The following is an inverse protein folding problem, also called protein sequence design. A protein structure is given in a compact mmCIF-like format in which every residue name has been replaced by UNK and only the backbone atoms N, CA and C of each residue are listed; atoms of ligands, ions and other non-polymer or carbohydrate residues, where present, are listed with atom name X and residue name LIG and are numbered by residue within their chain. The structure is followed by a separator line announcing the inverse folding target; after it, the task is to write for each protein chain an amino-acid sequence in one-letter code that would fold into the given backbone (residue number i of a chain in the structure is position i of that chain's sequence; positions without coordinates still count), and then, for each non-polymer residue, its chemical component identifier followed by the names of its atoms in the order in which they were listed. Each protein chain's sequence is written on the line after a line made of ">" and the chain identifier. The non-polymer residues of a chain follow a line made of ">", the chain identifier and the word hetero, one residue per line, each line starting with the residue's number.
data_IF_282202638780
#
_entry.id   IF_282202638780
#
_cell.length_a   1.000
_cell.length_b   1.000
_cell.length_c   1.000
_cell.angle_alpha   90.00
_cell.angle_beta   90.00
_cell.angle_gamma   90.00
#
_symmetry.space_group_name_H-M   'P 1'
#
loop_
_entity.id
_entity.type
_entity.pdbx_description
1 polymer ?
#
# COMPACT_ATOMS: atom_id res chain seq x y z
N UNK A 1 32.16 -17.63 26.06
CA UNK A 1 32.39 -17.88 24.75
C UNK A 1 30.86 -18.55 23.62
N UNK A 2 29.92 -19.03 24.48
CA UNK A 2 28.42 -19.84 23.47
C UNK A 2 27.78 -18.73 23.18
N UNK A 3 27.61 -17.64 24.05
CA UNK A 3 26.46 -16.43 24.24
C UNK A 3 26.95 -15.31 22.72
N UNK A 4 28.17 -15.48 22.26
CA UNK A 4 29.17 -14.77 21.61
C UNK A 4 28.72 -15.44 20.00
N UNK A 5 28.95 -16.36 19.98
CA UNK A 5 28.21 -17.24 18.97
C UNK A 5 26.90 -17.51 18.43
N UNK A 6 26.37 -17.10 19.25
CA UNK A 6 25.02 -17.29 18.85
C UNK A 6 24.67 -15.75 18.51
N UNK A 7 25.25 -14.83 18.92
CA UNK A 7 24.59 -13.24 19.04
C UNK A 7 25.33 -13.07 17.36
N UNK A 8 26.59 -13.76 16.85
CA UNK A 8 26.98 -13.88 15.49
C UNK A 8 26.26 -14.42 14.51
N UNK A 9 26.34 -15.19 14.72
CA UNK A 9 25.07 -16.20 13.75
C UNK A 9 23.85 -15.51 13.83
N UNK A 10 23.47 -15.10 14.57
CA UNK A 10 22.10 -14.11 14.45
C UNK A 10 22.02 -12.80 13.38
N UNK A 11 23.25 -12.33 13.32
CA UNK A 11 23.78 -11.19 12.59
C UNK A 11 23.92 -11.49 11.10
N UNK A 12 24.59 -12.49 10.88
CA UNK A 12 24.57 -12.74 9.38
C UNK A 12 22.72 -13.31 8.33
N UNK A 13 22.22 -14.14 9.42
CA UNK A 13 21.23 -14.87 8.88
C UNK A 13 20.05 -13.28 8.88
N UNK A 14 20.16 -12.33 9.69
CA UNK A 14 19.08 -10.93 8.98
C UNK A 14 20.00 -10.05 7.87
N UNK A 15 20.92 -10.03 7.46
CA UNK A 15 21.32 -9.81 6.04
C UNK A 15 21.18 -10.52 4.95
N UNK A 16 20.85 -12.00 4.82
CA UNK A 16 20.70 -12.35 3.46
C UNK A 16 19.40 -12.25 3.04
N UNK A 17 18.43 -11.86 4.34
CA UNK A 17 16.87 -11.92 3.94
C UNK A 17 16.37 -10.57 3.36
N UNK A 18 17.28 -9.70 3.15
CA UNK A 18 17.40 -8.13 2.95
C UNK A 18 17.78 -8.02 1.34
N UNK A 19 18.47 -9.11 0.99
CA UNK A 19 18.80 -8.87 -0.84
C UNK A 19 17.45 -9.73 -1.31
N UNK A 20 16.63 -8.59 -1.86
CA UNK A 20 15.15 -8.59 -2.50
C UNK A 20 16.04 -9.30 -4.15
N UNK A 21 15.29 -10.27 -4.03
CA UNK A 21 15.17 -11.56 -5.00
C UNK A 21 14.82 -10.88 -6.10
N UNK A 22 14.24 -9.30 -6.48
CA UNK A 22 13.88 -9.10 -7.58
C UNK A 22 14.99 -8.38 -8.68
N UNK A 23 15.30 -9.91 -9.60
CA UNK A 23 15.37 -9.82 -10.66
C UNK A 23 15.41 -8.88 -11.44
N UNK A 24 13.93 -8.22 -11.77
CA UNK A 24 13.15 -7.28 -12.35
C UNK A 24 13.56 -5.70 -11.98
N UNK A 25 14.09 -5.19 -10.55
CA UNK A 25 14.60 -4.03 -10.60
C UNK A 25 16.31 -3.74 -11.44
N UNK A 26 16.56 -5.52 -11.25
CA UNK A 26 17.96 -4.87 -11.73
C UNK A 26 17.86 -4.65 -13.44
N UNK A 27 16.77 -5.29 -13.99
CA UNK A 27 16.84 -5.07 -15.24
C UNK A 27 16.42 -3.67 -15.92
N UNK A 28 15.57 -2.95 -14.86
CA UNK A 28 15.42 -1.23 -15.38
C UNK A 28 16.93 -0.31 -15.03
N UNK A 29 18.06 -0.66 -14.46
CA UNK A 29 18.92 -0.06 -14.69
C UNK A 29 19.53 0.14 -15.63
N UNK A 30 19.86 1.42 -16.15
CA UNK A 30 20.25 1.44 -17.54
C UNK A 30 21.71 1.88 -17.19
N UNK A 31 22.72 0.84 -17.39
CA UNK A 31 24.44 0.84 -17.53
C UNK A 31 23.96 2.01 -18.15
N UNK A 32 24.02 3.41 -17.83
CA UNK A 32 24.46 4.56 -18.27
C UNK A 32 25.80 4.69 -18.60
N UNK A 33 27.35 4.05 -18.17
CA UNK A 33 28.16 4.02 -18.57
C UNK A 33 28.55 3.68 -20.14
N UNK A 34 28.10 2.36 -19.76
CA UNK A 34 27.94 1.58 -21.37
C UNK A 34 27.32 1.93 -22.36
N UNK A 35 26.23 2.52 -21.98
CA UNK A 35 25.42 3.59 -22.48
C UNK A 35 26.29 4.82 -23.28
N UNK A 36 27.02 4.99 -22.79
CA UNK A 36 27.85 6.42 -23.15
C UNK A 36 29.37 6.25 -24.20
N UNK A 37 29.46 4.84 -23.64
CA UNK A 37 30.24 4.57 -24.93
C UNK A 37 30.19 3.58 -25.95
N UNK A 38 28.35 3.31 -26.37
CA UNK A 38 27.91 2.28 -27.27
C UNK A 38 27.72 4.05 -27.88
N UNK A 39 26.82 4.40 -27.69
CA UNK A 39 26.41 5.80 -28.41
C UNK A 39 27.11 7.11 -28.76
N UNK A 40 28.50 6.80 -28.33
CA UNK A 40 29.42 8.37 -28.33
C UNK A 40 29.52 9.10 -29.77
N UNK A 41 30.16 8.25 -30.67
CA UNK A 41 30.15 8.30 -31.96
C UNK A 41 28.87 8.73 -32.62
N UNK A 42 27.46 8.17 -32.31
CA UNK A 42 26.33 8.59 -33.15
C UNK A 42 25.87 10.33 -32.15
N UNK A 43 26.46 10.16 -31.23
CA UNK A 43 26.08 11.47 -30.41
C UNK A 43 27.28 12.72 -30.92
N UNK A 44 28.28 12.34 -31.36
CA UNK A 44 29.03 13.18 -31.56
C UNK A 44 28.47 13.71 -33.45
N UNK A 45 28.64 12.43 -34.24
CA UNK A 45 27.94 12.89 -35.58
C UNK A 45 26.28 14.00 -35.51
N UNK A 46 25.51 13.69 -34.50
CA UNK A 46 24.17 13.60 -34.40
C UNK A 46 23.86 14.19 -33.07
N UNK A 47 24.62 15.48 -32.31
CA UNK A 47 23.95 15.96 -30.84
C UNK A 47 23.03 16.36 -30.67
N UNK A 48 22.36 17.32 -31.79
CA UNK A 48 20.82 18.02 -31.22
C UNK A 48 19.48 16.76 -31.19
N UNK A 49 20.46 15.78 -32.01
CA UNK A 49 19.04 14.45 -31.96
C UNK A 49 19.26 13.98 -30.69
N UNK A 50 20.61 13.80 -29.98
CA UNK A 50 21.07 13.08 -29.12
C UNK A 50 20.35 13.91 -27.89
N UNK A 51 20.50 14.87 -27.64
CA UNK A 51 19.82 16.09 -26.56
C UNK A 51 18.12 15.89 -26.88
N UNK A 52 17.70 15.65 -27.88
CA UNK A 52 15.92 15.68 -28.09
C UNK A 52 15.54 14.57 -27.44
N UNK A 53 16.20 13.69 -27.81
CA UNK A 53 16.17 12.22 -27.23
C UNK A 53 16.35 12.45 -25.31
N UNK A 54 17.26 12.77 -24.80
CA UNK A 54 17.06 12.61 -23.48
C UNK A 54 15.97 13.93 -23.00
N UNK A 55 16.04 15.01 -23.66
CA UNK A 55 14.66 15.97 -23.17
C UNK A 55 13.46 14.86 -23.14
N UNK A 56 13.11 14.39 -24.48
CA UNK A 56 11.93 13.49 -24.09
C UNK A 56 11.62 12.31 -23.13
N UNK A 57 12.39 11.58 -23.54
CA UNK A 57 12.83 10.44 -22.52
C UNK A 57 12.87 10.44 -21.01
N UNK A 58 13.46 11.58 -20.71
CA UNK A 58 13.87 12.02 -19.30
C UNK A 58 12.52 12.15 -18.76
N UNK A 59 11.44 13.34 -19.34
CA UNK A 59 10.23 13.65 -19.25
C UNK A 59 9.56 12.45 -18.98
N UNK A 60 9.67 11.50 -19.72
CA UNK A 60 8.95 10.12 -19.85
C UNK A 60 8.80 9.15 -18.75
N UNK A 61 10.01 9.49 -18.10
CA UNK A 61 10.83 8.45 -17.17
C UNK A 61 10.31 9.37 -15.99
N UNK A 62 9.95 10.99 -15.59
CA UNK A 62 9.84 11.14 -14.73
C UNK A 62 8.05 10.65 -14.39
N UNK A 63 7.05 11.12 -15.34
CA UNK A 63 6.05 10.60 -15.93
C UNK A 63 5.45 9.01 -15.32
N UNK A 64 6.62 8.18 -15.42
CA UNK A 64 6.66 6.63 -14.77
C UNK A 64 6.49 6.94 -13.36
N UNK A 65 7.69 7.88 -13.46
CA UNK A 65 8.09 7.64 -11.42
C UNK A 65 6.73 8.91 -10.68
N UNK A 66 6.04 9.54 -11.11
CA UNK A 66 4.77 10.28 -10.53
C UNK A 66 3.88 9.09 -10.90
N UNK A 67 3.17 8.37 -11.87
CA UNK A 67 2.21 7.41 -11.70
C UNK A 67 2.29 6.59 -11.19
N UNK A 68 4.09 5.86 -10.55
CA UNK A 68 3.77 4.75 -9.71
C UNK A 68 3.71 5.11 -8.28
N UNK A 69 4.06 6.60 -8.05
CA UNK A 69 4.28 7.01 -6.58
C UNK A 69 2.65 7.69 -6.22
N UNK A 70 2.01 7.70 -7.08
CA UNK A 70 0.52 8.22 -6.59
C UNK A 70 -0.29 7.01 -6.91
N UNK A 71 -0.16 5.93 -7.59
CA UNK A 71 -1.07 4.26 -7.33
C UNK A 71 -0.38 3.70 -6.24
N UNK A 72 1.22 3.69 -5.62
CA UNK A 72 1.92 3.26 -4.59
C UNK A 72 0.97 3.87 -3.63
N UNK A 73 1.08 4.68 -3.58
CA UNK A 73 -0.22 5.64 -2.32
C UNK A 73 -0.96 5.32 -2.32
N UNK A 74 -1.74 5.32 -3.42
CA UNK A 74 -3.77 5.27 -3.71
C UNK A 74 -3.82 3.54 -2.76
N UNK A 75 -2.68 2.87 -3.22
CA UNK A 75 -3.12 1.47 -2.43
C UNK A 75 -2.88 1.58 -0.61
N UNK A 76 -2.13 2.23 -0.32
CA UNK A 76 -1.78 2.60 0.66
C UNK A 76 -3.22 2.37 1.62
N UNK A 77 -3.37 4.25 1.08
CA UNK A 77 -4.76 4.77 1.80
C UNK A 77 -5.83 3.92 1.32
N UNK A 78 -6.40 3.36 0.48
CA UNK A 78 -7.19 2.47 0.13
C UNK A 78 -7.51 1.22 1.33
N UNK A 79 -6.01 1.08 1.48
CA UNK A 79 -6.16 0.26 2.83
C UNK A 79 -6.01 0.36 4.05
N UNK A 80 -5.83 1.04 4.39
CA UNK A 80 -6.15 2.20 5.83
C UNK A 80 -7.53 2.48 5.72
N UNK A 81 -8.39 3.27 4.57
CA UNK A 81 -9.32 3.47 4.75
C UNK A 81 -10.47 2.15 5.03
N UNK A 82 -10.20 1.27 4.25
CA UNK A 82 -10.60 -0.31 4.40
C UNK A 82 -10.07 -0.78 6.18
N UNK A 83 -9.26 -0.45 6.55
CA UNK A 83 -8.89 -1.33 7.99
C UNK A 83 -10.06 -0.26 9.08
N UNK A 84 -9.89 1.57 8.66
CA UNK A 84 -10.98 1.92 9.33
C UNK A 84 -12.36 1.55 9.28
N UNK A 85 -12.83 1.47 8.39
CA UNK A 85 -14.21 0.72 8.26
C UNK A 85 -14.56 -0.45 8.77
N UNK A 86 -13.36 -1.10 9.15
CA UNK A 86 -13.83 -2.55 9.85
C UNK A 86 -13.09 -2.13 11.20
N UNK A 87 -12.43 -1.22 11.76
CA UNK A 87 -12.83 -0.77 13.26
C UNK A 87 -13.91 -0.23 13.70
N UNK A 88 -14.64 1.23 12.84
CA UNK A 88 -15.68 1.39 12.78
C UNK A 88 -16.95 0.37 12.91
N UNK A 89 -16.68 -0.22 12.05
CA UNK A 89 -17.56 -1.40 12.33
C UNK A 89 -18.03 -2.63 13.10
N UNK A 90 -16.85 -2.64 14.35
CA UNK A 90 -16.94 -3.15 15.49
C UNK A 90 -17.64 -2.37 16.37
N UNK A 91 -17.93 -1.06 16.18
CA UNK A 91 -18.12 -0.25 17.31
C UNK A 91 -19.68 -0.77 18.42
N UNK A 92 -20.38 -1.42 17.39
CA UNK A 92 -21.84 -1.78 18.27
C UNK A 92 -21.13 -2.89 19.27
N UNK A 93 -20.38 -4.19 19.04
CA UNK A 93 -20.42 -5.00 19.59
C UNK A 93 -19.10 -5.01 20.57
N UNK A 94 -18.44 -3.64 20.50
CA UNK A 94 -17.20 -3.68 21.83
C UNK A 94 -18.52 -2.19 23.12
N UNK A 95 -19.24 -2.19 22.60
CA UNK A 95 -20.48 -1.10 22.89
C UNK A 95 -21.20 -2.29 23.79
N UNK A 96 -21.66 -3.47 23.30
CA UNK A 96 -22.37 -4.30 24.05
C UNK A 96 -21.46 -5.02 25.25
N UNK A 97 -20.24 -5.78 24.93
CA UNK A 97 -18.99 -6.03 25.58
C UNK A 97 -19.38 -5.09 26.76
N UNK A 98 -18.91 -3.96 26.60
CA UNK A 98 -18.68 -2.82 27.78
C UNK A 98 -19.88 -2.87 28.55
N UNK A 99 -21.19 -2.38 28.11
CA UNK A 99 -22.04 -2.63 28.85
C UNK A 99 -22.20 -3.91 29.34
N UNK A 100 -22.55 -4.94 28.82
CA UNK A 100 -22.09 -6.18 29.92
C UNK A 100 -21.12 -6.26 30.83
N UNK A 101 -19.82 -5.89 30.72
CA UNK A 101 -19.11 -5.97 31.97
C UNK A 101 -19.65 -5.12 32.57
N UNK A 102 -20.01 -4.03 32.80
CA UNK A 102 -20.12 -3.03 33.61
C UNK A 102 -21.09 -2.69 34.14
N UNK A 103 -22.22 -4.31 33.78
CA UNK A 103 -23.30 -4.28 34.55
C UNK A 103 -23.06 -5.23 35.51
N UNK A 104 -22.07 -6.12 34.79
CA UNK A 104 -21.78 -7.12 36.12
C UNK A 104 -21.01 -7.07 37.30
N UNK A 105 -20.40 -5.81 36.69
CA UNK A 105 -19.58 -4.99 38.15
C UNK A 105 -20.09 -4.42 38.89
N UNK A 106 -21.31 -3.70 38.32
CA UNK A 106 -21.67 -3.00 39.15
C UNK A 106 -22.64 -3.79 40.04
N UNK A 107 -23.60 -4.69 39.83
CA UNK A 107 -24.11 -6.17 40.15
C UNK A 107 -23.63 -6.61 41.82
N UNK A 108 -22.16 -6.58 40.95
CA UNK A 108 -21.56 -7.79 42.65
C UNK A 108 -21.07 -6.18 43.77
N UNK A 109 -20.84 -5.03 42.60
CA UNK A 109 -20.26 -4.28 43.58
C UNK A 109 -21.36 -3.55 44.63
N UNK A 110 -22.70 -3.79 44.54
CA UNK A 110 -24.20 -3.94 45.35
C UNK A 110 -24.15 -4.60 46.03
N UNK A 111 -23.42 -5.80 46.55
CA UNK A 111 -23.57 -6.66 47.11
C UNK A 111 -22.23 -6.31 48.26
N UNK A 112 -21.31 -6.04 47.71
CA UNK A 112 -20.17 -5.33 48.84
C UNK A 112 -20.97 -4.19 49.45
N UNK A 113 -21.88 -3.28 49.18
CA UNK A 113 -22.83 -2.60 50.11
C UNK A 113 -23.08 -2.84 51.31
N UNK A 114 -23.78 -4.22 51.27
CA UNK A 114 -24.96 -4.99 52.10
C UNK A 114 -23.68 -5.47 54.07
N UNK A 115 -24.66 -4.64 54.21
CA UNK A 115 -23.69 -5.07 55.87
C UNK A 115 -24.15 -6.27 56.44
N UNK A 116 -25.69 -7.18 56.54
CA UNK A 116 -26.17 -8.52 57.50
C UNK A 116 -25.14 -9.14 56.45
N UNK A 117 -24.97 -10.14 57.23
CA UNK A 117 -23.71 -11.24 56.80
C UNK A 117 -24.74 -12.36 56.19
N UNK A 118 -25.75 -12.55 56.06
CA UNK A 118 -27.16 -13.83 55.55
C UNK A 118 -27.34 -12.80 54.18
N UNK A 119 -27.48 -11.60 54.23
CA UNK A 119 -27.67 -10.73 52.62
C UNK A 119 -26.56 -11.03 51.94
N UNK A 120 -25.42 -10.26 52.44
CA UNK A 120 -24.13 -10.17 52.02
C UNK A 120 -23.85 -11.72 51.08
N UNK A 121 -23.86 -12.72 51.69
CA UNK A 121 -23.31 -13.98 51.10
C UNK A 121 -24.51 -14.07 50.42
N UNK A 122 -25.69 -14.20 50.48
CA UNK A 122 -27.11 -15.36 49.53
C UNK A 122 -27.01 -13.96 47.96
N UNK A 123 -26.47 -12.20 48.19
CA UNK A 123 -25.94 -11.77 47.22
C UNK A 123 -25.36 -12.26 46.37
N UNK A 124 -24.28 -12.38 46.54
CA UNK A 124 -22.57 -12.82 46.19
C UNK A 124 -22.77 -14.08 45.70
N UNK A 125 -23.44 -15.13 46.19
CA UNK A 125 -24.20 -16.76 45.78
C UNK A 125 -24.81 -16.11 44.62
N UNK A 126 -25.57 -15.32 44.10
CA UNK A 126 -26.30 -15.43 43.04
C UNK A 126 -25.89 -14.33 41.91
N UNK A 127 -25.73 -13.02 42.57
CA UNK A 127 -25.11 -12.45 41.31
C UNK A 127 -23.46 -12.99 40.67
N UNK A 128 -22.96 -13.70 41.64
CA UNK A 128 -21.34 -14.05 41.12
C UNK A 128 -21.71 -15.49 40.09
N UNK A 129 -22.94 -15.95 40.06
CA UNK A 129 -23.29 -16.95 39.47
C UNK A 129 -23.69 -16.41 38.16
N UNK A 130 -24.49 -15.30 37.98
CA UNK A 130 -24.63 -14.52 37.00
C UNK A 130 -24.14 -13.79 36.00
N UNK A 131 -22.59 -13.33 36.63
CA UNK A 131 -21.77 -12.51 36.55
C UNK A 131 -21.05 -13.64 35.58
N UNK A 132 -21.03 -14.71 36.36
CA UNK A 132 -20.24 -15.87 35.55
C UNK A 132 -20.61 -16.21 34.01
N UNK A 133 -21.83 -16.69 34.02
CA UNK A 133 -22.99 -16.19 32.49
C UNK A 133 -22.45 -15.13 31.26
N UNK A 134 -22.75 -13.98 32.47
CA UNK A 134 -22.40 -12.81 31.73
C UNK A 134 -20.97 -12.81 31.06
N UNK A 135 -19.94 -13.03 31.84
CA UNK A 135 -18.49 -13.23 31.53
C UNK A 135 -17.82 -14.43 30.85
N UNK A 136 -18.45 -15.18 30.28
CA UNK A 136 -18.40 -16.52 29.71
C UNK A 136 -18.71 -15.80 28.45
N UNK A 137 -20.01 -15.43 27.92
CA UNK A 137 -20.45 -14.69 26.94
C UNK A 137 -19.58 -13.64 26.10
N UNK A 138 -19.23 -12.68 27.28
CA UNK A 138 -18.04 -11.63 26.92
C UNK A 138 -16.90 -12.17 26.81
N UNK A 139 -16.42 -13.38 26.80
CA UNK A 139 -15.37 -13.90 26.65
C UNK A 139 -15.51 -14.25 25.34
N UNK A 140 -16.32 -15.58 25.07
CA UNK A 140 -16.65 -15.85 23.52
C UNK A 140 -16.80 -14.89 22.88
N UNK A 141 -17.69 -13.80 22.78
CA UNK A 141 -18.43 -12.99 21.43
C UNK A 141 -16.77 -12.61 21.29
N UNK A 142 -16.05 -11.54 22.14
CA UNK A 142 -14.98 -11.12 21.84
C UNK A 142 -14.30 -11.98 21.46
N UNK A 143 -13.90 -13.08 21.50
CA UNK A 143 -12.77 -14.10 20.81
C UNK A 143 -13.42 -14.70 19.34
N UNK A 144 -14.99 -14.44 18.92
CA UNK A 144 -15.27 -14.68 17.81
C UNK A 144 -15.21 -13.25 17.08
N UNK A 145 -15.24 -12.14 17.11
CA UNK A 145 -15.32 -11.02 16.80
C UNK A 145 -13.56 -10.95 16.51
N UNK A 146 -12.83 -10.81 17.64
CA UNK A 146 -11.43 -10.89 17.41
C UNK A 146 -11.22 -11.87 15.69
N UNK A 147 -11.01 -12.96 15.89
CA UNK A 147 -11.22 -13.69 14.75
C UNK A 147 -11.44 -13.24 13.68
N UNK A 148 -12.82 -12.74 13.62
CA UNK A 148 -13.22 -12.36 12.36
C UNK A 148 -12.36 -10.95 11.65
N UNK A 149 -12.19 -9.90 12.79
CA UNK A 149 -11.52 -8.96 12.44
C UNK A 149 -10.34 -9.58 11.58
N UNK A 150 -9.48 -10.01 12.56
CA UNK A 150 -7.91 -10.70 12.21
C UNK A 150 -7.67 -11.33 10.48
N UNK A 151 -9.07 -11.77 10.27
CA UNK A 151 -9.26 -12.05 8.58
C UNK A 151 -9.35 -11.26 7.73
N UNK A 152 -10.61 -10.71 8.42
CA UNK A 152 -10.90 -8.85 7.49
C UNK A 152 -9.28 -8.32 7.63
N UNK A 153 -8.37 -8.08 8.25
CA UNK A 153 -6.98 -7.49 8.12
C UNK A 153 -6.42 -8.13 7.34
N UNK A 154 -5.95 -9.43 7.40
CA UNK A 154 -5.64 -10.03 6.43
C UNK A 154 -5.89 -10.07 5.04
N UNK A 155 -7.03 -10.22 4.65
CA UNK A 155 -7.64 -10.52 3.48
C UNK A 155 -7.14 -8.71 2.76
N UNK A 156 -7.31 -7.68 3.82
CA UNK A 156 -6.85 -5.97 3.28
C UNK A 156 -5.13 -6.20 3.42
N UNK A 157 -4.42 -6.85 3.74
CA UNK A 157 -3.64 -6.94 4.00
C UNK A 157 -2.54 -7.44 2.58
N UNK A 158 -3.33 -8.53 2.67
CA UNK A 158 -3.20 -9.49 1.19
C UNK A 158 -3.48 -8.20 -0.36
N UNK A 159 -4.33 -7.43 -0.32
CA UNK A 159 -5.19 -6.77 -1.43
C UNK A 159 -3.91 -5.87 -1.35
N UNK A 160 -3.30 -4.97 -0.20
CA UNK A 160 -2.65 -3.91 0.00
C UNK A 160 -1.38 -4.65 -0.94
N UNK A 161 -0.82 -5.82 -1.16
CA UNK A 161 0.29 -6.33 -1.30
C UNK A 161 0.03 -6.62 -2.48
N UNK A 162 -1.17 -6.76 -2.84
CA UNK A 162 -1.11 -7.33 -4.43
C UNK A 162 -1.34 -6.40 -5.19
N UNK A 163 -1.88 -4.84 -4.85
CA UNK A 163 -1.96 -3.66 -5.33
C UNK A 163 -0.43 -3.13 -5.65
N UNK A 164 0.49 -2.63 -4.74
CA UNK A 164 1.79 -2.23 -4.43
C UNK A 164 2.55 -3.06 -5.86
N UNK A 165 2.72 -4.35 -5.54
CA UNK A 165 3.31 -5.02 -6.48
C UNK A 165 2.69 -5.16 -7.75
N UNK A 166 1.54 -4.65 -7.86
CA UNK A 166 1.29 -4.23 -9.68
C UNK A 166 1.73 -3.29 -10.01
N UNK A 167 1.34 -2.42 -9.07
CA UNK A 167 2.00 -1.08 -9.59
C UNK A 167 3.56 -0.57 -9.75
N UNK A 168 4.27 -1.61 -8.85
CA UNK A 168 5.80 -1.38 -8.77
C UNK A 168 6.19 -2.50 -10.47
N UNK A 169 5.37 -3.60 -11.08
CA UNK A 169 5.63 -4.07 -12.04
C UNK A 169 5.25 -3.55 -12.81
N UNK A 170 4.33 -2.66 -13.25
CA UNK A 170 4.02 -1.86 -14.35
C UNK A 170 4.78 -0.66 -14.52
N UNK A 171 5.31 -0.36 -13.19
CA UNK A 171 6.60 0.63 -13.37
C UNK A 171 7.61 0.80 -13.76
N UNK A 172 8.25 -0.81 -13.43
CA UNK A 172 9.64 -1.55 -14.17
C UNK A 172 9.58 -1.60 -15.60
N UNK A 173 8.15 -2.21 -15.76
CA UNK A 173 8.13 -3.15 -17.15
C UNK A 173 7.75 -1.56 -17.92
N UNK A 174 7.34 -0.92 -17.83
CA UNK A 174 7.48 1.01 -18.69
C UNK A 174 8.82 1.34 -18.39
N UNK A 175 9.57 1.46 -17.49
CA UNK A 175 10.95 1.98 -17.31
C UNK A 175 11.72 1.59 -18.44
N UNK A 176 11.85 -0.45 -18.21
CA UNK A 176 12.56 -0.77 -19.02
C UNK A 176 12.59 -0.67 -20.54
N UNK A 177 11.14 -0.74 -20.61
CA UNK A 177 10.98 -0.22 -22.03
C UNK A 177 11.11 1.35 -22.76
N UNK A 178 10.79 2.05 -21.65
CA UNK A 178 11.41 3.57 -22.40
C UNK A 178 12.80 3.84 -22.32
N UNK A 179 13.82 2.86 -21.21
CA UNK A 179 15.07 2.85 -21.66
C UNK A 179 15.49 1.91 -22.77
N UNK A 180 15.09 1.13 -23.38
CA UNK A 180 15.54 0.54 -24.45
C UNK A 180 15.20 1.58 -25.57
N UNK A 181 13.69 2.17 -25.67
CA UNK A 181 13.91 3.19 -26.44
C UNK A 181 14.39 4.66 -26.85
N UNK A 182 15.05 4.78 -25.51
CA UNK A 182 16.01 6.06 -25.16
C UNK A 182 17.68 5.97 -26.18
N UNK A 183 17.89 4.05 -25.29
CA UNK A 183 18.90 3.91 -26.11
C UNK A 183 18.65 3.58 -27.79
N UNK A 184 17.68 3.33 -28.25
CA UNK A 184 17.67 2.85 -29.77
C UNK A 184 17.69 4.43 -30.58
N UNK A 185 16.97 5.77 -29.76
CA UNK A 185 16.95 6.70 -30.10
C UNK A 185 18.60 7.39 -30.01
N UNK A 186 19.22 7.34 -29.20
CA UNK A 186 20.90 7.65 -29.18
C UNK A 186 21.42 7.04 -30.20
N UNK A 187 21.34 5.99 -30.17
CA UNK A 187 21.96 5.06 -31.88
C UNK A 187 21.55 5.76 -32.39
N UNK A 188 20.57 6.67 -32.87
CA UNK A 188 20.01 7.01 -34.15
C UNK A 188 19.36 6.10 -35.06
N UNK A 189 18.85 4.81 -34.63
CA UNK A 189 17.95 3.46 -34.89
C UNK A 189 16.69 3.90 -34.85
N UNK A 190 16.06 5.24 -34.08
CA UNK A 190 14.69 5.78 -33.92
C UNK A 190 14.65 7.09 -33.60
N UNK A 191 13.91 7.68 -34.17
CA UNK A 191 13.66 9.01 -34.84
C UNK A 191 12.49 9.69 -33.00
N UNK A 192 13.39 10.63 -32.34
CA UNK A 192 12.47 11.32 -31.03
C UNK A 192 11.12 11.42 -31.55
N UNK A 193 9.90 10.56 -30.58
CA UNK A 193 8.39 10.88 -30.89
C UNK A 193 8.27 12.08 -31.07
N UNK A 194 7.68 12.73 -31.47
CA UNK A 194 6.88 14.10 -31.51
C UNK A 194 5.72 14.44 -31.09
N UNK A 195 5.85 15.10 -29.35
CA UNK A 195 4.57 15.27 -29.23
C UNK A 195 2.83 15.31 -29.63
N UNK A 196 2.43 14.65 -30.26
CA UNK A 196 1.45 15.02 -30.64
C UNK A 196 0.67 16.37 -30.22
N UNK A 197 1.09 17.96 -30.80
CA UNK A 197 -0.26 18.73 -30.71
C UNK A 197 -1.76 18.46 -30.07
N UNK A 198 -2.30 19.10 -29.40
CA UNK A 198 -3.50 18.89 -29.73
C UNK A 198 -4.13 18.88 -30.67
N UNK A 199 -5.67 18.67 -31.49
CA UNK A 199 -5.96 19.01 -32.20
C UNK A 199 -6.03 20.15 -32.76
N UNK A 200 -5.89 20.87 -33.71
CA UNK A 200 -6.20 22.34 -34.03
C UNK A 200 -7.49 22.21 -34.54
N UNK A 201 -8.55 22.79 -33.44
CA UNK A 201 -9.91 23.25 -33.67
C UNK A 201 -9.91 24.16 -35.36
N UNK A 202 -10.21 23.57 -36.34
CA UNK A 202 -10.16 24.13 -37.34
C UNK A 202 -11.69 25.30 -37.29
N UNK A 203 -11.49 26.36 -37.28
CA UNK A 203 -12.24 27.94 -37.40
C UNK A 203 -12.85 27.60 -38.62
N UNK A 204 -13.72 26.97 -38.46
CA UNK A 204 -14.71 27.30 -39.68
C UNK A 204 -14.91 29.01 -39.82
N UNK A 205 -14.60 29.62 -41.05
CA UNK A 205 -14.98 30.95 -41.14
C UNK A 205 -16.40 31.19 -41.81
N UNK A 206 -17.35 31.48 -41.87
CA UNK A 206 -18.78 31.80 -41.82
C UNK A 206 -18.81 32.08 -43.39
N UNK A 207 -19.03 31.28 -44.67
CA UNK A 207 -19.91 31.81 -45.67
C UNK A 207 -20.80 32.64 -45.54
N UNK A 208 -20.46 34.11 -46.31
CA UNK A 208 -21.58 35.25 -46.62
C UNK A 208 -22.23 34.92 -47.95
N UNK A 209 -23.79 35.11 -47.35
CA UNK A 209 -25.07 34.92 -48.97
C UNK A 209 -25.20 35.76 -49.07
N UNK A 210 -25.11 36.21 -50.65
CA UNK A 210 -25.86 37.44 -50.76
C UNK A 210 -27.27 37.28 -51.67
N UNK A 211 -28.21 37.86 -51.06
CA UNK A 211 -29.54 37.97 -51.58
C UNK A 211 -29.30 39.63 -51.74
N UNK A 212 -30.57 39.93 -53.28
CA UNK A 212 -31.30 39.32 -53.88
C UNK A 212 -31.37 39.20 -55.28
#
# INVERSE_FOLDING_TARGET
>A
MYKLTIILLSLIAGTAFSASSNNVLRNTELNILQLMVDTREQQRANPEQSLACFDYYLKVLDDHNEEYRLGFAACLDEADDKRSNVDAATQPERDEIEQSAKTSCEALNVCAKLVGSVDYFSCFSSTGKESTESMYEISANAGESLAKVREEYRVIESAEYRCTNATERVYVEKTYKTNQELQSCLRGESSVPTTAAPPEVSTSNPETTPAP
#
